data_IF_611048543444
#
_entry.id   IF_611048543444
#
_cell.length_a   1.000
_cell.length_b   1.000
_cell.length_c   1.000
_cell.angle_alpha   90.00
_cell.angle_beta   90.00
_cell.angle_gamma   90.00
#
_symmetry.space_group_name_H-M   'P 1'
#
loop_
_entity.id
_entity.type
_entity.pdbx_description
1 polymer ?
#
# COMPACT_ATOMS: atom_id res chain seq x y z
N UNK A 1 7.74 -4.90 24.47
CA UNK A 1 7.60 -3.93 23.47
C UNK A 1 6.41 -4.09 22.87
N UNK A 2 5.89 -3.51 22.02
CA UNK A 2 4.74 -3.14 21.15
C UNK A 2 5.58 -3.13 19.83
N UNK A 3 5.75 -4.22 19.26
CA UNK A 3 6.61 -4.40 17.79
C UNK A 3 5.55 -3.80 16.46
N UNK A 4 5.50 -2.97 15.75
CA UNK A 4 4.82 -2.51 14.47
C UNK A 4 5.91 -2.96 13.56
N UNK A 5 5.67 -3.99 12.42
CA UNK A 5 5.93 -3.57 11.10
C UNK A 5 5.26 -2.62 10.24
N UNK A 6 6.00 -1.74 9.61
CA UNK A 6 5.93 -1.12 8.26
C UNK A 6 6.36 -1.23 6.69
N UNK A 7 5.54 -1.32 6.17
CA UNK A 7 5.90 -1.73 4.78
C UNK A 7 4.75 -0.81 3.90
N UNK A 8 6.08 0.17 3.05
CA UNK A 8 5.30 0.98 2.19
C UNK A 8 5.26 0.40 0.72
N UNK A 9 4.04 0.12 0.15
CA UNK A 9 3.89 -0.35 -0.90
C UNK A 9 3.91 0.42 -2.59
N UNK A 10 4.50 0.48 -3.22
CA UNK A 10 4.43 0.93 -4.52
C UNK A 10 5.70 1.82 -4.57
N UNK A 11 6.90 1.47 -3.71
CA UNK A 11 8.00 2.02 -3.71
C UNK A 11 9.48 1.86 -4.96
N UNK A 12 8.85 1.12 -5.51
CA UNK A 12 9.59 0.72 -7.14
C UNK A 12 9.86 -0.74 -7.17
N UNK A 13 10.58 -0.85 -8.16
CA UNK A 13 11.04 -2.75 -8.41
C UNK A 13 12.02 -3.18 -7.17
N UNK A 14 11.73 -4.41 -6.85
CA UNK A 14 12.44 -4.70 -6.50
C UNK A 14 13.26 -6.52 -6.75
N UNK A 15 13.89 -7.33 -6.43
CA UNK A 15 14.76 -8.57 -6.84
C UNK A 15 13.44 -9.47 -7.35
N UNK A 16 12.08 -8.72 -6.09
CA UNK A 16 11.41 -9.74 -6.74
C UNK A 16 10.01 -9.25 -7.08
N UNK A 17 10.10 -8.49 -8.41
CA UNK A 17 9.39 -7.98 -9.28
C UNK A 17 9.31 -7.99 -10.43
N UNK A 18 9.67 -8.97 -10.67
CA UNK A 18 9.42 -10.31 -11.32
C UNK A 18 8.98 -9.43 -12.96
N UNK A 19 9.67 -8.48 -13.54
CA UNK A 19 9.31 -7.60 -14.61
C UNK A 19 8.21 -6.63 -14.71
N UNK A 20 7.60 -6.83 -13.71
CA UNK A 20 6.73 -5.38 -13.12
C UNK A 20 7.66 -4.42 -12.49
N UNK A 21 6.96 -3.23 -12.86
CA UNK A 21 7.49 -1.71 -12.35
C UNK A 21 7.53 -1.45 -10.84
N UNK A 22 6.86 -2.86 -10.13
CA UNK A 22 6.76 -2.03 -8.49
C UNK A 22 6.21 -0.73 -8.17
N UNK A 23 5.56 -0.76 -8.78
CA UNK A 23 4.70 0.96 -8.33
C UNK A 23 3.27 0.58 -8.27
N UNK A 24 2.30 1.29 -7.19
CA UNK A 24 0.71 1.14 -7.01
C UNK A 24 0.50 2.03 -7.89
N UNK A 25 -0.65 2.12 -8.18
CA UNK A 25 -1.81 3.52 -8.60
C UNK A 25 -2.43 3.97 -7.81
N UNK A 26 -2.94 5.44 -7.85
CA UNK A 26 -3.71 5.58 -7.23
C UNK A 26 -4.89 5.05 -6.70
N UNK A 27 -5.52 5.06 -7.71
CA UNK A 27 -6.48 4.10 -7.44
C UNK A 27 -6.45 2.77 -6.35
N UNK A 28 -5.61 2.02 -6.68
CA UNK A 28 -5.22 0.84 -5.82
C UNK A 28 -5.15 0.98 -4.35
N UNK A 29 -4.20 2.34 -4.36
CA UNK A 29 -3.85 2.98 -2.79
C UNK A 29 -5.13 3.20 -2.43
N UNK A 30 -6.24 3.95 -2.62
CA UNK A 30 -7.21 4.77 -2.28
C UNK A 30 -7.73 3.22 -1.55
N UNK A 31 -8.63 2.44 -2.65
CA UNK A 31 -9.24 1.44 -1.81
C UNK A 31 -8.79 0.49 -1.06
N UNK A 32 -7.70 0.10 -0.81
CA UNK A 32 -6.97 -0.48 0.18
C UNK A 32 -6.72 0.42 1.64
N UNK A 33 -6.51 1.91 1.61
CA UNK A 33 -6.46 2.56 2.74
C UNK A 33 -8.19 2.14 3.00
N UNK A 34 -8.97 2.56 2.58
CA UNK A 34 -10.22 2.86 2.74
C UNK A 34 -10.61 1.50 3.34
N UNK A 35 -10.64 0.18 2.30
CA UNK A 35 -10.99 -1.10 3.12
C UNK A 35 -9.79 -1.20 4.50
N UNK A 36 -8.95 -1.33 4.46
CA UNK A 36 -8.08 -1.31 6.12
C UNK A 36 -9.00 -0.78 7.03
N UNK A 37 -8.95 0.58 7.16
CA UNK A 37 -9.82 1.41 7.96
C UNK A 37 -11.12 1.28 8.34
N UNK A 38 -11.58 0.56 6.83
CA UNK A 38 -13.58 -0.14 7.33
C UNK A 38 -13.23 -1.00 7.96
N UNK A 39 -12.23 -2.17 7.96
CA UNK A 39 -12.40 -2.92 8.60
C UNK A 39 -12.26 -3.17 9.37
N UNK A 40 -10.76 -2.61 9.91
CA UNK A 40 -10.80 -2.06 11.42
C UNK A 40 -12.06 -1.84 12.45
N UNK A 41 -12.26 -0.73 11.80
CA UNK A 41 -13.49 0.35 12.58
C UNK A 41 -14.66 -0.83 12.66
N UNK A 42 -14.91 -1.95 11.87
CA UNK A 42 -15.56 -3.13 12.07
C UNK A 42 -15.59 -3.94 12.77
N UNK A 43 -14.37 -4.04 13.49
CA UNK A 43 -13.86 -4.55 14.16
C UNK A 43 -13.32 -6.26 13.89
N UNK A 44 -13.05 -6.18 12.68
CA UNK A 44 -12.39 -7.06 11.77
C UNK A 44 -10.72 -7.54 11.92
N UNK A 45 -10.19 -8.70 12.32
CA UNK A 45 -8.38 -8.51 12.11
C UNK A 45 -7.93 -8.11 10.94
N UNK A 46 -7.18 -6.59 10.41
CA UNK A 46 -6.77 -6.90 9.19
C UNK A 46 -5.31 -5.85 9.64
N UNK A 47 -4.59 -5.55 8.55
CA UNK A 47 -3.31 -4.65 8.49
C UNK A 47 -4.44 -3.22 8.75
N UNK A 48 -3.44 -2.43 9.14
CA UNK A 48 -4.11 -0.50 8.98
C UNK A 48 -3.05 0.09 8.21
N UNK A 49 -3.69 1.10 7.24
CA UNK A 49 -3.35 2.31 6.83
C UNK A 49 -2.92 3.15 7.37
N UNK A 50 -1.54 3.56 6.98
CA UNK A 50 -0.90 4.60 7.92
C UNK A 50 -1.13 6.19 7.38
N UNK A 51 -0.72 5.97 6.03
CA UNK A 51 -0.57 7.11 5.22
C UNK A 51 -1.06 6.46 3.39
N UNK A 52 -1.38 7.61 2.91
CA UNK A 52 -1.01 7.62 1.44
C UNK A 52 -0.79 8.83 0.46
N UNK A 53 0.39 8.46 -0.30
CA UNK A 53 0.85 9.61 -1.10
C UNK A 53 1.05 9.37 -2.65
N UNK A 54 0.33 10.63 -3.09
CA UNK A 54 0.15 10.40 -4.37
C UNK A 54 0.91 10.99 -5.31
N UNK A 55 1.66 10.84 -6.64
CA UNK A 55 2.60 11.31 -7.43
C UNK A 55 1.75 11.85 -8.81
N UNK A 56 1.59 13.05 -9.07
CA UNK A 56 0.79 13.66 -10.74
C UNK A 56 2.36 13.78 -11.71
N UNK A 57 3.32 13.57 -11.00
CA UNK A 57 4.52 13.42 -12.03
C UNK A 57 4.97 12.15 -12.57
N UNK A 58 4.70 11.03 -12.01
CA UNK A 58 4.76 9.91 -12.30
C UNK A 58 3.70 9.08 -12.96
N UNK A 59 3.83 8.81 -14.48
CA UNK A 59 2.76 8.23 -14.94
C UNK A 59 3.19 6.70 -14.49
N UNK A 60 2.54 5.97 -14.34
CA UNK A 60 2.20 4.08 -14.55
C UNK A 60 0.83 3.35 -15.12
N UNK A 61 1.31 2.88 -16.30
CA UNK A 61 0.45 1.84 -16.68
C UNK A 61 -0.03 0.56 -16.57
N UNK A 62 -1.00 0.82 -16.54
CA UNK A 62 -2.15 -0.63 -16.37
C UNK A 62 -3.12 -0.94 -17.58
N UNK A 63 -4.38 -0.78 -17.81
CA UNK A 63 -5.29 -0.54 -18.46
C UNK A 63 -5.74 0.57 -18.97
N UNK A 64 -5.07 1.06 -18.61
CA UNK A 64 -4.46 3.12 -19.26
C UNK A 64 -3.42 3.78 -18.03
N UNK A 65 -3.15 5.06 -18.43
CA UNK A 65 -1.96 5.48 -18.09
C UNK A 65 -2.71 6.17 -16.67
N UNK A 66 -2.20 5.95 -15.68
CA UNK A 66 -2.86 6.01 -14.02
C UNK A 66 -1.73 6.98 -13.75
N UNK A 67 -1.93 7.42 -12.35
CA UNK A 67 -0.65 8.08 -11.56
C UNK A 67 -0.54 6.93 -10.17
N UNK A 68 0.97 7.33 -9.89
CA UNK A 68 1.83 6.45 -9.02
C UNK A 68 1.42 7.12 -7.60
N UNK A 69 1.29 5.78 -6.92
CA UNK A 69 0.88 6.27 -5.18
C UNK A 69 1.76 5.29 -4.54
N UNK A 70 1.62 5.51 -3.18
CA UNK A 70 2.61 5.12 -2.05
C UNK A 70 1.34 4.77 -0.88
N UNK A 71 1.29 3.35 -0.42
CA UNK A 71 0.59 3.60 0.85
C UNK A 71 1.53 2.76 1.75
N UNK A 72 1.76 3.44 2.64
CA UNK A 72 2.34 2.98 4.11
C UNK A 72 1.33 2.71 5.02
N UNK A 73 1.24 0.54 5.49
CA UNK A 73 1.20 -0.30 5.63
C UNK A 73 1.51 -0.36 7.14
N UNK A 74 0.89 -0.77 8.16
CA UNK A 74 1.15 -0.99 9.71
C UNK A 74 0.48 -2.50 9.65
N UNK A 75 1.13 -2.86 10.60
CA UNK A 75 0.49 -4.34 11.28
C UNK A 75 1.52 -4.76 12.79
N UNK A 76 1.23 -5.38 13.69
CA UNK A 76 1.57 -5.64 14.74
C UNK A 76 2.47 -6.88 14.24
N UNK A 77 3.43 -6.81 14.76
CA UNK A 77 4.71 -8.15 14.62
C UNK A 77 4.65 -8.86 15.64
N UNK A 78 3.37 -9.79 15.51
CA UNK A 78 3.64 -11.23 16.25
C UNK A 78 4.59 -12.27 16.03
N UNK A 79 5.73 -12.21 17.07
CA UNK A 79 6.55 -13.24 17.06
C UNK A 79 5.76 -14.67 17.08
N UNK A 80 5.89 -15.46 16.12
CA UNK A 80 5.79 -16.87 16.05
C UNK A 80 6.40 -17.15 16.86
#
# INVERSE_FOLDING_TARGET
LNQWAFHAKGTGPTQYARGGDGRAVLRSSIREYLASEAMFNLGIETTRALSLVGSVMLPVRREAIETAAIVVRIAPIVAF
#
